data_IF_054259949855
#
_entry.id   IF_054259949855
#
_cell.length_a   1.000
_cell.length_b   1.000
_cell.length_c   1.000
_cell.angle_alpha   90.00
_cell.angle_beta   90.00
_cell.angle_gamma   90.00
#
_symmetry.space_group_name_H-M   'P 1'
#
loop_
_entity.id
_entity.type
_entity.pdbx_description
1 polymer ?
#
# COMPACT_ATOMS: atom_id res chain seq x y z
N UNK A 1 18.38 2.75 20.44
CA UNK A 1 19.00 1.96 21.34
C UNK A 1 20.20 1.54 20.95
N UNK A 2 20.07 0.80 19.82
CA UNK A 2 20.73 -0.40 19.49
C UNK A 2 22.01 0.33 18.76
N UNK A 3 22.33 1.42 18.67
CA UNK A 3 23.67 2.52 18.07
C UNK A 3 24.23 2.82 19.04
N UNK A 4 23.60 3.10 20.57
CA UNK A 4 24.43 3.52 21.58
C UNK A 4 25.26 1.92 21.93
N UNK A 5 24.77 0.88 21.73
CA UNK A 5 25.17 -0.68 22.41
C UNK A 5 25.95 -0.97 21.77
N UNK A 6 25.99 -1.44 20.12
CA UNK A 6 26.89 -1.91 19.46
C UNK A 6 27.74 -1.30 19.09
N UNK A 7 28.84 -1.77 18.72
CA UNK A 7 30.34 -1.61 18.08
C UNK A 7 30.13 -0.73 16.99
N UNK A 8 29.40 -1.35 16.09
CA UNK A 8 29.10 -1.24 14.49
C UNK A 8 27.85 -0.14 14.39
N UNK A 9 28.36 1.15 13.77
CA UNK A 9 27.28 2.26 13.14
C UNK A 9 26.41 1.19 12.14
N UNK A 10 25.54 1.70 12.16
CA UNK A 10 24.29 1.19 11.09
C UNK A 10 23.07 2.38 10.96
N UNK A 11 22.89 2.51 9.52
CA UNK A 11 21.70 2.99 8.80
C UNK A 11 20.18 1.86 9.52
N UNK A 12 19.17 3.00 9.56
CA UNK A 12 17.96 2.44 9.88
C UNK A 12 16.63 3.02 8.63
N UNK A 13 15.93 2.09 8.04
CA UNK A 13 14.85 3.15 7.55
C UNK A 13 13.62 2.03 7.88
N UNK A 14 12.25 2.78 7.82
CA UNK A 14 11.36 1.86 7.70
C UNK A 14 10.97 2.06 6.30
N UNK A 15 10.05 0.97 5.95
CA UNK A 15 9.34 1.50 4.77
C UNK A 15 7.48 0.97 5.09
N UNK A 16 6.89 1.86 4.55
CA UNK A 16 4.85 1.31 5.11
C UNK A 16 4.71 1.37 3.63
N UNK A 17 3.29 0.36 3.21
CA UNK A 17 2.10 0.72 2.28
C UNK A 17 2.11 1.78 1.46
N UNK A 18 2.48 2.19 0.66
CA UNK A 18 2.11 3.52 -0.13
C UNK A 18 0.57 4.05 0.52
N UNK A 19 -0.21 3.76 0.62
CA UNK A 19 -1.38 4.38 1.36
C UNK A 19 -0.92 5.32 2.68
N UNK A 20 0.30 4.96 3.19
CA UNK A 20 0.43 5.82 4.58
C UNK A 20 0.82 6.89 4.33
N UNK A 21 1.37 6.94 2.70
CA UNK A 21 2.46 8.08 2.74
C UNK A 21 1.28 8.97 1.19
N UNK A 22 1.31 10.28 1.37
CA UNK A 22 0.87 11.18 0.63
C UNK A 22 1.38 11.15 -0.79
N UNK A 23 0.29 11.61 -1.58
CA UNK A 23 0.81 11.97 -2.98
C UNK A 23 0.79 13.59 -3.20
N UNK A 24 2.09 14.08 -3.41
CA UNK A 24 2.29 15.66 -3.99
C UNK A 24 1.06 15.62 -5.04
N UNK A 25 1.77 15.05 -6.32
CA UNK A 25 0.76 15.01 -7.07
C UNK A 25 -0.83 15.47 -7.32
N UNK A 26 -1.21 14.51 -6.44
CA UNK A 26 -2.48 14.40 -5.95
C UNK A 26 -3.22 15.74 -4.94
N UNK A 27 -2.21 16.16 -4.25
CA UNK A 27 -2.70 17.13 -3.17
C UNK A 27 -2.79 18.40 -4.38
N UNK A 28 -1.92 18.78 -5.08
CA UNK A 28 -1.71 19.54 -6.36
C UNK A 28 -3.30 19.60 -7.32
N UNK A 29 -3.39 18.28 -7.38
CA UNK A 29 -4.79 18.14 -8.22
C UNK A 29 -6.16 18.49 -7.37
N UNK A 30 -5.62 17.75 -6.39
CA UNK A 30 -7.37 18.67 -5.60
C UNK A 30 -7.08 19.57 -5.23
N UNK A 31 -6.20 20.58 -5.27
CA UNK A 31 -6.60 22.53 -4.84
C UNK A 31 -7.23 22.72 -6.21
N UNK A 32 -7.00 21.79 -7.49
CA UNK A 32 -7.66 22.44 -8.56
C UNK A 32 -9.02 22.17 -8.53
N UNK A 33 -9.11 21.52 -8.48
CA UNK A 33 -11.12 20.43 -8.25
C UNK A 33 -11.40 20.07 -6.65
N UNK A 34 -11.47 20.77 -5.40
CA UNK A 34 -11.88 20.98 -3.98
C UNK A 34 -13.41 19.85 -4.30
N UNK A 35 -13.35 18.30 -4.40
CA UNK A 35 -14.49 18.09 -4.03
C UNK A 35 -14.23 17.61 -2.48
N UNK A 36 -15.01 18.54 -1.49
CA UNK A 36 -14.67 18.58 0.13
C UNK A 36 -16.41 18.55 0.28
N UNK A 37 -16.35 17.36 1.22
CA UNK A 37 -17.42 17.88 1.89
C UNK A 37 -17.98 18.30 2.99
N UNK A 38 -18.02 19.19 3.66
CA UNK A 38 -18.16 19.95 4.34
C UNK A 38 -16.89 20.87 4.68
N UNK A 39 -17.18 21.79 5.88
CA UNK A 39 -15.75 23.09 6.51
C UNK A 39 -15.00 22.06 6.82
N UNK A 40 -14.84 21.18 8.00
CA UNK A 40 -13.90 21.06 8.80
C UNK A 40 -13.38 20.06 7.70
N UNK A 41 -13.70 19.37 6.59
CA UNK A 41 -13.10 18.68 6.03
C UNK A 41 -11.66 19.20 4.67
N UNK A 42 -12.29 20.73 4.77
CA UNK A 42 -11.38 22.00 3.60
C UNK A 42 -10.18 22.12 4.67
N UNK A 43 -10.94 22.27 6.40
CA UNK A 43 -9.83 22.98 6.91
C UNK A 43 -8.52 21.67 7.34
N UNK A 44 -9.20 20.14 7.51
CA UNK A 44 -8.00 19.74 7.59
C UNK A 44 -7.29 19.20 6.20
N UNK A 45 -8.15 19.36 5.10
CA UNK A 45 -7.14 19.58 3.70
C UNK A 45 -6.52 20.16 4.05
N UNK A 46 -6.55 21.57 4.32
CA UNK A 46 -5.66 22.81 4.39
C UNK A 46 -4.44 22.39 5.05
N UNK A 47 -4.28 21.59 6.04
CA UNK A 47 -3.83 21.31 7.13
C UNK A 47 -2.27 20.38 6.59
N UNK A 48 -3.13 19.54 6.03
CA UNK A 48 -2.45 18.75 4.85
C UNK A 48 -1.64 19.14 4.01
N UNK A 49 -1.94 19.93 3.04
CA UNK A 49 -1.57 20.48 2.07
C UNK A 49 -0.12 21.32 2.65
N UNK A 50 0.00 22.18 4.28
CA UNK A 50 0.72 23.06 4.67
C UNK A 50 1.64 21.87 4.82
N UNK A 51 1.66 20.92 5.85
CA UNK A 51 2.35 19.71 6.35
C UNK A 51 2.61 19.25 4.92
N UNK A 52 2.30 18.88 4.67
CA UNK A 52 3.05 18.18 3.05
C UNK A 52 4.58 18.72 2.70
N UNK A 53 4.14 19.87 2.54
CA UNK A 53 5.40 21.04 1.88
C UNK A 53 6.33 20.85 3.17
N UNK A 54 6.05 20.82 4.62
CA UNK A 54 7.30 20.89 5.57
C UNK A 54 7.94 19.42 5.86
N UNK A 55 6.98 18.07 5.30
CA UNK A 55 7.77 16.84 5.84
C UNK A 55 8.43 16.38 5.14
N UNK A 56 9.15 15.96 5.38
CA UNK A 56 10.57 14.97 4.76
C UNK A 56 10.27 13.45 4.66
N UNK A 57 9.02 12.96 5.27
CA UNK A 57 8.74 11.59 5.02
C UNK A 57 7.48 11.50 3.94
N UNK A 58 6.43 12.43 4.53
CA UNK A 58 5.13 12.22 3.98
C UNK A 58 4.07 10.85 4.37
N UNK A 59 4.77 10.43 5.19
CA UNK A 59 3.96 9.83 6.19
C UNK A 59 2.53 9.87 7.48
N UNK A 60 1.58 9.61 7.00
CA UNK A 60 0.50 10.00 7.46
C UNK A 60 0.38 9.99 9.26
N UNK A 61 1.45 8.79 9.66
CA UNK A 61 1.62 8.76 10.99
C UNK A 61 2.22 10.32 11.33
N UNK A 62 2.72 11.48 11.21
CA UNK A 62 3.50 12.54 11.36
C UNK A 62 2.36 13.26 11.85
N UNK A 63 0.71 13.05 11.08
CA UNK A 63 -0.61 14.13 11.68
C UNK A 63 -0.81 13.41 13.12
N UNK A 64 -0.57 13.21 13.82
CA UNK A 64 -1.10 12.68 15.04
C UNK A 64 -2.00 14.13 15.87
N UNK A 65 -1.99 15.28 15.49
CA UNK A 65 -3.20 15.97 15.40
C UNK A 65 -4.85 15.77 14.97
N UNK A 66 -4.31 15.35 13.69
CA UNK A 66 -5.40 14.63 12.77
C UNK A 66 -6.50 13.49 13.28
N UNK A 67 -8.15 13.57 13.15
CA UNK A 67 -8.38 11.99 12.80
C UNK A 67 -8.00 11.27 12.51
N UNK A 68 -8.25 9.88 13.20
CA UNK A 68 -7.28 8.91 12.52
C UNK A 68 -8.42 8.60 11.06
N UNK A 69 -9.65 8.49 10.96
CA UNK A 69 -10.12 8.58 10.02
C UNK A 69 -10.50 10.49 9.43
N UNK A 70 -9.57 10.05 7.88
CA UNK A 70 -10.23 11.34 7.25
C UNK A 70 -10.92 11.04 5.84
N UNK A 71 -11.74 10.98 5.54
CA UNK A 71 -12.49 10.50 4.41
C UNK A 71 -11.72 11.02 3.00
N UNK A 72 -11.24 12.18 3.23
CA UNK A 72 -10.41 12.43 2.05
C UNK A 72 -8.84 12.17 2.20
N UNK A 73 -8.47 11.37 2.94
CA UNK A 73 -7.16 10.69 3.06
C UNK A 73 -6.73 9.87 1.66
N UNK A 74 -7.98 9.34 1.29
CA UNK A 74 -7.79 8.32 0.22
C UNK A 74 -8.03 8.45 -1.23
N UNK A 75 -7.93 10.12 -1.58
CA UNK A 75 -7.56 10.96 -2.31
C UNK A 75 -6.88 11.86 -2.73
N UNK A 76 -5.89 11.60 -1.58
CA UNK A 76 -4.48 12.45 -1.53
C UNK A 76 -3.67 11.42 -1.23
N UNK A 77 -3.55 10.50 -0.58
CA UNK A 77 -2.47 9.26 -0.65
C UNK A 77 -1.95 8.62 -1.74
N UNK A 78 -0.93 8.36 -1.72
CA UNK A 78 -0.04 7.42 -2.81
C UNK A 78 -0.74 5.88 -2.91
N UNK A 79 -1.06 5.75 -4.64
CA UNK A 79 -2.19 4.40 -5.07
C UNK A 79 -0.70 3.86 -5.93
N UNK A 80 -0.82 2.36 -6.06
CA UNK A 80 -0.09 2.20 -7.33
C UNK A 80 -0.94 1.93 -8.54
N UNK A 81 -2.58 1.93 -8.46
CA UNK A 81 -2.88 2.19 -9.18
C UNK A 81 -2.95 3.59 -10.61
N UNK A 82 -2.92 4.18 -10.18
CA UNK A 82 -3.39 5.88 -10.08
C UNK A 82 -2.22 6.30 -10.26
N UNK A 83 -0.40 5.86 -9.75
CA UNK A 83 0.77 6.43 -9.90
C UNK A 83 1.46 6.66 -11.24
N UNK A 84 1.78 7.72 -12.33
CA UNK A 84 2.69 7.24 -13.35
C UNK A 84 3.87 7.58 -13.47
N UNK A 85 4.24 7.00 -12.57
CA UNK A 85 5.74 6.81 -11.67
C UNK A 85 7.01 7.96 -12.56
N UNK A 86 7.76 7.90 -12.97
CA UNK A 86 8.68 8.31 -13.76
C UNK A 86 8.51 9.65 -14.64
N UNK A 87 6.60 9.29 -15.35
CA UNK A 87 6.49 10.27 -16.02
C UNK A 87 5.23 11.55 -15.02
N UNK A 88 5.73 11.44 -13.84
CA UNK A 88 4.49 12.19 -12.60
C UNK A 88 5.52 13.70 -12.48
N UNK A 89 5.02 15.05 -12.71
CA UNK A 89 5.69 15.74 -12.88
C UNK A 89 6.70 15.98 -10.70
N UNK A 90 6.08 15.53 -10.20
CA UNK A 90 6.64 15.77 -8.66
C UNK A 90 7.14 14.57 -8.44
N UNK A 91 7.80 13.40 -9.50
CA UNK A 91 8.82 12.64 -9.35
C UNK A 91 10.21 12.69 -8.26
N UNK A 92 10.61 13.57 -8.40
CA UNK A 92 11.91 13.97 -7.50
C UNK A 92 11.27 13.93 -6.07
N UNK A 93 10.55 15.36 -5.89
CA UNK A 93 10.01 15.35 -4.32
C UNK A 93 9.28 14.29 -3.90
N UNK A 94 9.07 12.98 -4.78
CA UNK A 94 7.77 12.31 -4.45
C UNK A 94 8.42 11.51 -3.12
N UNK A 95 7.55 11.70 -2.06
CA UNK A 95 7.68 10.79 -0.88
C UNK A 95 7.80 9.17 -1.32
N UNK A 96 7.25 8.82 -2.05
CA UNK A 96 7.52 7.22 -2.34
C UNK A 96 9.05 7.10 -2.75
N UNK A 97 9.64 7.70 -3.54
CA UNK A 97 10.43 8.10 -4.17
C UNK A 97 11.52 7.80 -3.24
N UNK A 98 11.57 8.51 -2.04
CA UNK A 98 12.65 9.14 -1.14
C UNK A 98 12.68 7.94 -0.20
N UNK A 99 11.22 7.46 0.01
CA UNK A 99 11.61 6.51 1.37
C UNK A 99 12.17 5.05 0.60
N UNK A 100 11.77 4.95 -0.97
CA UNK A 100 12.25 4.04 -1.54
C UNK A 100 13.99 4.09 -1.69
N UNK A 101 14.29 5.59 -2.10
CA UNK A 101 15.83 5.78 -1.98
C UNK A 101 16.77 5.06 -0.36
N UNK A 102 15.49 5.96 0.82
CA UNK A 102 16.37 5.82 1.95
C UNK A 102 16.78 4.08 2.66
N UNK A 103 15.84 3.27 1.39
CA UNK A 103 15.64 2.06 2.27
C UNK A 103 16.71 1.26 1.45
N UNK A 104 17.11 1.79 0.22
CA UNK A 104 17.95 1.26 -0.62
C UNK A 104 19.34 1.21 -0.05
N UNK A 105 19.36 2.92 0.15
CA UNK A 105 21.12 3.04 0.82
C UNK A 105 20.80 2.53 2.63
N UNK A 106 19.56 1.80 3.16
CA UNK A 106 19.99 1.06 4.95
C UNK A 106 20.11 0.00 4.65
N UNK A 107 21.66 0.06 5.96
CA UNK A 107 21.70 -1.45 6.22
C UNK A 107 20.93 -1.91 7.05
N UNK A 108 19.74 -1.59 7.72
CA UNK A 108 18.67 -2.06 8.32
C UNK A 108 17.21 -1.65 7.54
N UNK A 109 16.09 -2.05 6.93
CA UNK A 109 14.86 -1.32 6.66
C UNK A 109 13.69 -2.84 7.78
N UNK A 110 12.65 -1.85 8.31
CA UNK A 110 11.74 -2.11 8.76
C UNK A 110 10.77 -1.68 8.22
N UNK A 111 10.00 -2.90 8.08
CA UNK A 111 8.64 -3.36 7.52
C UNK A 111 7.58 -4.16 8.25
N UNK A 112 6.38 -4.20 7.77
CA UNK A 112 5.21 -4.69 9.05
C UNK A 112 5.06 -6.17 7.78
N UNK A 113 4.60 -7.21 8.24
CA UNK A 113 4.65 -8.00 7.56
C UNK A 113 3.12 -8.52 6.27
N UNK A 114 2.70 -7.37 6.21
CA UNK A 114 1.91 -7.55 4.94
C UNK A 114 2.63 -6.85 3.79
N UNK A 115 3.47 -5.84 3.75
CA UNK A 115 4.84 -5.62 3.08
C UNK A 115 4.89 -6.31 2.48
N UNK A 116 6.23 -7.22 3.71
CA UNK A 116 7.05 -8.33 3.48
C UNK A 116 6.59 -9.74 2.29
N UNK A 117 5.15 -9.67 2.71
CA UNK A 117 4.28 -11.07 1.97
C UNK A 117 4.12 -10.44 0.78
N UNK A 118 3.60 -9.04 0.40
CA UNK A 118 3.22 -8.01 -0.87
C UNK A 118 4.09 -8.03 -1.70
N UNK A 119 5.34 -8.10 -0.83
CA UNK A 119 6.97 -8.28 -1.91
C UNK A 119 7.48 -9.35 -2.58
N UNK A 120 7.02 -10.50 -1.77
CA UNK A 120 7.26 -12.00 -1.99
C UNK A 120 6.50 -12.45 -3.27
N UNK A 121 5.73 -12.01 -2.77
CA UNK A 121 4.44 -12.31 -4.02
C UNK A 121 4.60 -11.63 -5.48
N UNK A 122 5.28 -10.26 -5.25
CA UNK A 122 5.46 -9.76 -6.68
C UNK A 122 6.65 -10.54 -7.16
N UNK A 123 7.42 -10.78 -6.45
CA UNK A 123 8.77 -11.32 -7.02
C UNK A 123 8.78 -12.86 -7.20
N UNK A 124 7.91 -13.23 -6.57
CA UNK A 124 7.57 -14.71 -7.06
C UNK A 124 6.98 -14.70 -8.88
N UNK A 125 6.15 -13.72 -8.94
CA UNK A 125 5.55 -13.33 -10.46
C UNK A 125 6.32 -12.88 -11.51
N UNK A 126 7.49 -12.64 -11.22
CA UNK A 126 8.72 -12.00 -11.90
C UNK A 126 8.22 -10.26 -12.74
N UNK A 127 7.06 -9.63 -11.36
CA UNK A 127 6.39 -8.46 -11.69
C UNK A 127 8.07 -7.42 -10.80
N UNK A 128 9.01 -7.64 -10.94
CA UNK A 128 10.15 -6.79 -9.89
C UNK A 128 9.84 -6.79 -8.38
N UNK A 129 10.27 -6.02 -7.83
CA UNK A 129 10.25 -5.67 -6.40
C UNK A 129 9.78 -4.61 -5.48
N UNK A 130 9.48 -4.80 -4.67
CA UNK A 130 8.52 -3.75 -3.36
C UNK A 130 9.83 -3.18 -2.41
N UNK A 131 11.04 -4.19 -1.61
CA UNK A 131 11.53 -3.86 -0.86
C UNK A 131 13.14 -3.98 -1.64
N UNK A 132 13.89 -3.59 -1.11
CA UNK A 132 15.26 -3.63 -1.75
C UNK A 132 15.94 -4.95 -1.09
N UNK A 133 16.74 -5.13 -2.00
CA UNK A 133 17.43 -6.82 -2.02
C UNK A 133 18.01 -6.89 -0.23
N UNK A 134 18.02 -7.93 0.36
CA UNK A 134 18.25 -8.50 1.78
C UNK A 134 18.89 -9.46 2.25
N UNK A 135 20.23 -9.52 2.20
CA UNK A 135 20.72 -11.07 3.31
C UNK A 135 19.88 -11.59 3.96
N UNK A 136 18.94 -11.30 5.10
CA UNK A 136 18.43 -12.31 6.26
C UNK A 136 16.97 -10.70 6.51
N UNK A 137 16.17 -11.71 7.00
CA UNK A 137 15.21 -11.29 7.53
C UNK A 137 14.52 -11.50 9.08
N UNK A 138 14.35 -10.71 9.68
CA UNK A 138 14.08 -11.03 11.04
C UNK A 138 12.80 -10.75 11.30
N UNK A 139 11.82 -11.47 11.57
CA UNK A 139 10.49 -11.77 12.47
C UNK A 139 10.42 -11.14 13.62
N UNK A 140 9.90 -10.06 14.10
CA UNK A 140 8.91 -9.69 15.11
C UNK A 140 7.39 -10.61 15.00
N UNK A 141 7.20 -10.63 16.33
CA UNK A 141 5.54 -11.67 16.39
C UNK A 141 5.63 -12.27 15.63
N UNK A 142 6.03 -13.46 15.23
CA UNK A 142 6.13 -14.49 14.41
C UNK A 142 5.00 -15.35 14.31
N UNK A 143 4.47 -15.52 15.60
CA UNK A 143 3.05 -15.90 15.44
C UNK A 143 1.91 -15.44 14.50
N UNK A 144 2.05 -14.57 14.08
CA UNK A 144 1.46 -13.50 12.84
C UNK A 144 1.93 -13.88 11.38
N UNK A 145 2.91 -15.18 11.32
CA UNK A 145 3.20 -14.91 9.92
C UNK A 145 2.41 -15.95 9.16
N UNK A 146 1.67 -17.08 9.91
CA UNK A 146 0.86 -18.36 9.15
C UNK A 146 -0.41 -17.29 8.71
N UNK A 147 -0.86 -16.63 9.52
CA UNK A 147 -2.38 -16.37 9.20
C UNK A 147 -2.21 -14.79 8.11
N UNK A 148 -1.29 -14.27 8.27
CA UNK A 148 -0.81 -13.07 6.71
C UNK A 148 -0.49 -13.71 6.35
N UNK A 149 0.27 -14.49 5.83
CA UNK A 149 0.61 -15.32 4.78
C UNK A 149 -0.04 -16.01 3.95
N UNK A 150 -1.36 -17.17 4.96
CA UNK A 150 -2.58 -16.99 3.96
C UNK A 150 -3.02 -15.90 3.15
N UNK A 151 -3.32 -15.10 3.93
CA UNK A 151 -4.08 -13.85 3.10
C UNK A 151 -3.33 -14.05 1.54
N UNK A 152 -2.28 -13.99 1.52
CA UNK A 152 -1.07 -13.38 0.17
C UNK A 152 -1.09 -14.77 -0.47
N UNK A 153 -1.06 -15.74 0.00
CA UNK A 153 -0.81 -17.33 -1.12
C UNK A 153 -2.07 -18.16 -0.78
N UNK A 154 -2.57 -18.19 -0.08
CA UNK A 154 -3.65 -18.52 0.06
C UNK A 154 -4.69 -18.57 -0.95
N UNK A 155 -5.68 -19.17 -1.49
CA UNK A 155 -7.31 -19.32 -1.72
C UNK A 155 -8.29 -18.95 -1.37
N UNK A 156 -9.00 -17.88 -1.33
CA UNK A 156 -10.36 -17.36 -0.37
C UNK A 156 -11.24 -16.84 -1.34
N UNK A 157 -12.12 -18.33 -1.17
CA UNK A 157 -13.33 -18.67 -1.87
C UNK A 157 -14.75 -17.81 -0.97
N UNK A 158 -15.47 -17.16 -1.37
CA UNK A 158 -16.88 -16.73 -0.54
C UNK A 158 -17.75 -16.84 -1.74
N UNK A 159 -18.98 -17.11 -0.38
CA UNK A 159 -20.51 -17.44 -1.34
C UNK A 159 -21.02 -16.58 -2.33
N UNK A 160 -20.17 -15.45 -2.15
CA UNK A 160 -20.73 -14.65 -3.26
C UNK A 160 -20.28 -14.15 -4.25
N UNK A 161 -18.84 -14.50 -4.45
CA UNK A 161 -17.76 -15.14 -5.91
C UNK A 161 -18.57 -16.57 -6.58
N UNK A 162 -18.89 -17.50 -5.55
CA UNK A 162 -19.83 -19.04 -6.27
C UNK A 162 -21.28 -17.88 -6.98
N UNK A 163 -22.21 -17.32 -6.26
CA UNK A 163 -22.94 -17.29 -6.98
C UNK A 163 -22.89 -16.20 -8.01
N UNK A 164 -21.61 -15.25 -8.16
CA UNK A 164 -21.36 -14.20 -9.34
C UNK A 164 -20.96 -15.49 -9.95
N UNK A 165 -19.82 -16.17 -10.28
CA UNK A 165 -19.47 -17.34 -11.07
C UNK A 165 -20.82 -17.90 -11.89
N UNK A 166 -21.57 -18.29 -10.76
CA UNK A 166 -22.43 -19.44 -11.14
C UNK A 166 -24.01 -18.00 -12.32
N UNK A 167 -23.82 -17.19 -12.03
CA UNK A 167 -24.77 -16.03 -12.40
C UNK A 167 -24.15 -15.66 -13.93
N UNK A 168 -22.80 -15.65 -13.99
CA UNK A 168 -22.17 -15.17 -15.11
C UNK A 168 -22.25 -16.51 -16.15
N UNK A 169 -22.06 -17.76 -15.82
CA UNK A 169 -22.09 -19.44 -16.58
C UNK A 169 -23.48 -18.90 -16.88
N UNK A 170 -24.39 -18.37 -16.30
CA UNK A 170 -25.80 -18.94 -16.83
C UNK A 170 -25.94 -17.93 -17.82
N UNK A 171 -24.85 -16.85 -18.57
CA UNK A 171 -25.00 -16.24 -19.20
C UNK A 171 -24.32 -16.84 -20.74
N UNK A 172 -23.32 -18.05 -20.81
CA UNK A 172 -22.98 -18.35 -21.31
C UNK A 172 -24.03 -19.18 -22.83
N UNK A 173 -23.37 -19.57 -23.84
CA UNK A 173 -23.94 -20.45 -25.16
C UNK A 173 -24.47 -21.73 -23.75
N UNK A 174 -25.76 -22.28 -25.26
CA UNK A 174 -26.29 -23.86 -24.37
C UNK A 174 -25.43 -24.84 -24.48
N UNK A 175 -24.10 -24.77 -24.98
CA UNK A 175 -23.15 -25.65 -25.54
C UNK A 175 -22.02 -26.14 -24.23
N UNK A 176 -21.88 -24.84 -23.19
CA UNK A 176 -21.16 -24.83 -22.28
C UNK A 176 -21.99 -25.01 -20.85
N UNK A 177 -23.33 -24.76 -21.31
CA UNK A 177 -24.54 -25.05 -19.67
C UNK A 177 -24.49 -26.06 -19.09
N UNK A 178 -23.93 -27.46 -19.74
CA UNK A 178 -24.17 -28.50 -19.11
C UNK A 178 -22.68 -28.52 -17.98
N UNK A 179 -21.64 -28.20 -18.60
CA UNK A 179 -20.49 -27.67 -17.43
C UNK A 179 -20.74 -27.32 -15.94
N UNK A 180 -21.67 -26.02 -16.39
CA UNK A 180 -22.14 -25.25 -15.86
C UNK A 180 -23.03 -26.12 -14.14
N UNK A 181 -23.98 -26.57 -15.07
CA UNK A 181 -25.08 -27.57 -14.50
C UNK A 181 -24.45 -28.41 -13.56
N UNK A 182 -23.45 -29.03 -13.51
CA UNK A 182 -22.51 -30.14 -12.60
C UNK A 182 -21.63 -29.14 -11.37
N UNK A 183 -21.57 -27.43 -11.29
CA UNK A 183 -20.88 -27.01 -10.27
C UNK A 183 -22.08 -26.13 -9.09
N UNK A 184 -23.38 -25.97 -9.96
CA UNK A 184 -24.50 -25.84 -9.14
C UNK A 184 -24.99 -27.02 -8.49
N UNK A 185 -24.94 -28.05 -8.77
CA UNK A 185 -25.46 -29.57 -7.62
C UNK A 185 -24.43 -30.10 -6.69
N UNK A 186 -22.96 -29.44 -6.35
CA UNK A 186 -22.18 -29.78 -5.31
C UNK A 186 -22.28 -28.71 -4.17
#
# INVERSE_FOLDING_TARGET
FLQKILPTKFTASYMKGRSNYACIYRIHKSDDQPILDGIDEVDHFNEVREWSRETQTGDRAELTYLPENLPFWSRVNAKSETCIGQKCPDFEPCFITRMRSRAESADIVIVNHHLFFADLNVRGNQFGKVLPDYGAVIFDEAHLIEDIAADYFGFQTSNFQIDEIARDASTLPIADAIAVAGITKA
#
